data_IF_763585498441
#
_entry.id   IF_763585498441
#
_cell.length_a   1.000
_cell.length_b   1.000
_cell.length_c   1.000
_cell.angle_alpha   90.00
_cell.angle_beta   90.00
_cell.angle_gamma   90.00
#
_symmetry.space_group_name_H-M   'P 1'
#
loop_
_entity.id
_entity.type
_entity.pdbx_description
1 polymer ?
#
# COMPACT_ATOMS: atom_id res chain seq x y z
N UNK A 1 16.75 10.19 1.26
CA UNK A 1 15.36 10.21 1.27
C UNK A 1 15.11 11.22 0.26
N UNK A 2 13.91 10.66 -1.01
CA UNK A 2 13.56 12.04 -1.71
C UNK A 2 12.43 12.89 -1.15
N UNK A 3 12.60 13.81 -1.53
CA UNK A 3 11.75 14.99 -1.01
C UNK A 3 10.30 15.04 -1.59
N UNK A 4 8.98 15.21 -0.92
CA UNK A 4 7.89 15.01 -1.73
C UNK A 4 7.58 16.01 -3.09
N UNK A 5 8.32 17.14 -2.95
CA UNK A 5 9.06 18.10 -4.27
C UNK A 5 9.49 17.25 -5.34
N UNK A 6 10.19 16.55 -5.01
CA UNK A 6 11.35 15.71 -6.05
C UNK A 6 10.71 14.50 -6.66
N UNK A 7 10.10 14.60 -5.52
CA UNK A 7 8.92 12.84 -6.03
C UNK A 7 8.11 13.41 -7.08
N UNK A 8 7.09 14.81 -6.53
CA UNK A 8 6.40 15.01 -7.27
C UNK A 8 6.65 15.13 -8.55
N UNK A 9 7.66 15.85 -8.86
CA UNK A 9 8.55 15.55 -10.40
C UNK A 9 9.04 14.36 -10.90
N UNK A 10 8.59 13.18 -10.22
CA UNK A 10 9.24 11.92 -11.00
C UNK A 10 7.62 11.28 -11.35
N UNK A 11 8.18 9.48 -10.84
CA UNK A 11 6.56 9.17 -10.81
C UNK A 11 5.04 9.56 -9.99
N UNK A 12 4.13 8.91 -10.51
CA UNK A 12 2.99 9.04 -9.54
C UNK A 12 3.37 7.53 -8.47
N UNK A 13 4.24 7.10 -8.73
CA UNK A 13 4.78 5.80 -7.72
C UNK A 13 5.68 6.33 -6.54
N UNK A 14 6.37 7.05 -7.21
CA UNK A 14 7.63 7.72 -6.22
C UNK A 14 7.07 9.15 -4.85
N UNK A 15 6.40 10.00 -5.76
CA UNK A 15 4.79 10.22 -4.94
C UNK A 15 4.77 9.94 -3.77
N UNK A 16 3.51 8.60 -4.07
CA UNK A 16 3.01 7.70 -3.21
C UNK A 16 3.29 7.56 -1.70
N UNK A 17 4.61 7.03 -2.55
CA UNK A 17 5.95 6.54 -1.68
C UNK A 17 6.03 7.52 -0.49
N UNK A 18 6.58 8.16 -1.34
CA UNK A 18 7.15 9.78 -0.25
C UNK A 18 5.71 10.44 0.72
N UNK A 19 4.37 10.21 0.31
CA UNK A 19 3.36 10.64 1.17
C UNK A 19 3.09 9.43 2.00
N UNK A 20 3.43 8.59 1.24
CA UNK A 20 3.20 7.26 2.96
C UNK A 20 4.36 7.27 4.17
N UNK A 21 5.45 7.76 3.50
CA UNK A 21 6.60 7.90 4.66
C UNK A 21 6.31 8.98 5.48
N UNK A 22 6.24 10.06 4.70
CA UNK A 22 5.49 11.91 5.53
C UNK A 22 4.28 10.74 6.74
N UNK A 23 3.52 10.36 6.21
CA UNK A 23 2.35 10.28 6.95
C UNK A 23 2.52 9.19 8.31
N UNK A 24 3.76 8.08 7.53
CA UNK A 24 4.00 7.40 8.90
C UNK A 24 4.82 7.66 9.67
N UNK A 25 5.70 8.97 9.50
CA UNK A 25 6.90 9.79 10.14
C UNK A 25 5.51 10.70 10.77
N UNK A 26 5.13 11.71 10.59
CA UNK A 26 3.94 12.20 11.41
C UNK A 26 3.07 11.16 12.29
N UNK A 27 2.78 10.48 12.08
CA UNK A 27 1.93 9.35 13.17
C UNK A 27 3.07 8.42 14.55
N UNK A 28 3.88 8.61 13.48
CA UNK A 28 5.19 8.42 14.58
C UNK A 28 5.48 9.58 16.20
N UNK A 29 5.46 10.70 15.13
CA UNK A 29 5.79 11.76 16.37
C UNK A 29 4.87 12.37 16.82
N UNK A 30 3.46 11.67 16.47
CA UNK A 30 2.52 12.12 17.62
C UNK A 30 1.84 12.93 16.74
N UNK A 31 0.68 12.54 16.34
CA UNK A 31 -0.53 13.76 15.66
C UNK A 31 -1.50 14.01 16.75
N UNK A 32 -2.48 15.19 16.55
CA UNK A 32 -3.70 15.42 17.58
C UNK A 32 -4.43 14.31 16.98
N UNK A 33 -5.17 13.90 18.64
CA UNK A 33 -6.19 12.10 18.13
C UNK A 33 -7.29 12.56 17.61
N UNK A 34 -7.72 13.89 17.00
CA UNK A 34 -8.90 13.96 16.15
C UNK A 34 -8.20 14.15 14.92
N UNK A 35 -6.65 14.14 14.89
CA UNK A 35 -6.33 13.67 13.22
C UNK A 35 -5.68 12.33 12.68
N UNK A 36 -5.73 12.04 13.60
CA UNK A 36 -5.38 10.09 13.89
C UNK A 36 -6.16 9.47 12.86
N UNK A 37 -7.35 8.89 12.96
CA UNK A 37 -8.57 8.52 12.57
C UNK A 37 -8.22 8.58 10.40
N UNK A 38 -8.53 10.24 10.23
CA UNK A 38 -7.98 10.81 8.80
C UNK A 38 -6.74 10.45 8.23
N UNK A 39 -5.47 10.29 8.92
CA UNK A 39 -4.37 10.43 8.67
C UNK A 39 -4.12 8.60 8.45
N UNK A 40 -4.63 7.21 9.02
CA UNK A 40 -4.51 6.06 9.24
C UNK A 40 -5.36 6.09 8.07
N UNK A 41 -6.77 6.31 7.51
CA UNK A 41 -7.53 6.12 6.76
C UNK A 41 -6.49 6.71 4.94
N UNK A 42 -5.77 7.78 4.83
CA UNK A 42 -5.47 8.26 3.97
C UNK A 42 -4.08 7.22 3.43
N UNK A 43 -3.38 6.95 4.73
CA UNK A 43 -2.13 6.32 4.77
C UNK A 43 -2.39 4.25 3.42
N UNK A 44 -3.95 3.59 4.54
CA UNK A 44 -4.73 2.64 3.61
C UNK A 44 -4.55 2.95 2.40
N UNK A 45 -5.42 4.17 2.16
CA UNK A 45 -5.38 4.49 0.50
C UNK A 45 -4.73 4.77 0.01
N UNK A 46 -3.18 5.23 0.38
CA UNK A 46 -1.72 5.61 -0.36
C UNK A 46 -1.81 3.97 -0.69
N UNK A 47 -1.18 3.10 0.28
CA UNK A 47 -0.97 1.87 0.36
C UNK A 47 -1.68 0.76 -0.90
N UNK A 48 -3.18 0.98 -0.53
CA UNK A 48 -3.69 0.64 -1.56
C UNK A 48 -3.35 0.75 -3.49
N UNK A 49 -3.53 2.03 -3.81
CA UNK A 49 -2.74 3.01 -4.40
C UNK A 49 -1.47 2.18 -5.07
N UNK A 50 -0.20 2.62 -4.34
CA UNK A 50 1.01 1.43 -4.60
C UNK A 50 0.85 0.08 -4.91
N UNK A 51 0.11 -0.36 -4.08
CA UNK A 51 -0.04 -2.00 -4.78
C UNK A 51 -0.69 -2.48 -6.45
N UNK A 52 -1.90 -1.63 -6.26
CA UNK A 52 -2.24 -1.60 -7.55
C UNK A 52 -1.27 -0.88 -9.27
N UNK A 53 -0.64 0.16 -8.48
CA UNK A 53 0.21 0.59 -9.58
C UNK A 53 1.37 -0.49 -9.91
N UNK A 54 1.63 -1.30 -8.56
CA UNK A 54 2.92 -2.79 -8.74
C UNK A 54 2.19 -3.27 -9.13
N UNK A 55 1.24 -4.44 -9.10
CA UNK A 55 0.53 -4.97 -9.47
C UNK A 55 0.57 -5.39 -11.21
N UNK A 56 0.04 -3.34 -11.52
CA UNK A 56 0.02 -3.42 -12.76
C UNK A 56 1.49 -2.81 -13.56
N UNK A 57 2.37 -2.95 -13.14
CA UNK A 57 3.75 -3.22 -13.53
C UNK A 57 4.93 -4.46 -13.58
N UNK A 58 4.43 -5.59 -12.57
CA UNK A 58 4.70 -6.69 -12.00
C UNK A 58 2.88 -7.26 -12.60
N UNK A 59 3.06 -7.88 -13.78
CA UNK A 59 2.14 -8.31 -14.63
C UNK A 59 0.71 -9.78 -13.86
N UNK A 60 0.00 -9.08 -12.83
CA UNK A 60 -0.67 -10.40 -12.54
C UNK A 60 -0.53 -11.66 -12.54
N UNK A 61 -0.01 -11.75 -11.25
CA UNK A 61 -0.01 -13.16 -10.85
C UNK A 61 -1.14 -13.91 -10.10
N UNK A 62 -2.28 -13.89 -10.95
CA UNK A 62 -3.47 -14.85 -9.74
C UNK A 62 -2.92 -15.75 -9.72
N UNK A 63 -2.01 -16.47 -8.78
CA UNK A 63 -1.38 -17.80 -8.27
C UNK A 63 -3.65 -18.63 -7.87
N UNK A 64 -4.08 -19.09 -9.27
CA UNK A 64 -5.17 -20.06 -9.46
C UNK A 64 -4.65 -21.41 -8.57
N UNK A 65 -4.40 -21.25 -7.94
CA UNK A 65 -4.11 -23.36 -7.11
C UNK A 65 -5.50 -23.58 -7.23
N UNK A 66 -5.08 -24.50 -8.03
CA UNK A 66 -6.44 -25.24 -8.00
C UNK A 66 -7.01 -26.00 -7.06
N UNK A 67 -8.39 -25.85 -6.47
CA UNK A 67 -8.84 -26.14 -5.58
C UNK A 67 -8.82 -27.92 -5.19
N UNK A 68 -8.17 -29.02 -4.72
CA UNK A 68 -7.94 -29.65 -4.72
C UNK A 68 -9.04 -30.32 -4.33
N UNK A 69 -10.13 -30.93 -5.39
CA UNK A 69 -11.14 -31.49 -4.57
C UNK A 69 -10.96 -33.12 -3.69
N UNK A 70 -11.19 -32.69 -2.24
CA UNK A 70 -11.13 -33.55 -1.48
C UNK A 70 -11.78 -34.69 -1.87
N UNK A 71 -11.58 -35.74 -1.86
CA UNK A 71 -12.11 -37.30 -2.36
C UNK A 71 -12.77 -37.89 -1.47
N UNK A 72 -13.02 -37.12 0.11
CA UNK A 72 -13.86 -37.61 1.02
C UNK A 72 -13.42 -39.24 1.40
N UNK A 73 -12.31 -39.50 1.04
CA UNK A 73 -11.74 -41.01 1.47
C UNK A 73 -10.50 -40.57 2.93
N UNK A 74 -11.05 -40.41 4.00
CA UNK A 74 -10.65 -40.33 5.48
C UNK A 74 -10.69 -42.19 6.21
N UNK A 75 -9.96 -42.22 6.18
CA UNK A 75 -10.14 -44.00 6.78
C UNK A 75 -10.75 -43.67 8.02
#
# INVERSE_FOLDING_TARGET
MATIRDAAQGSELDLLCALRDKIAADLDDGVPPHAVARLVGELRSIDQRIRELGTLDQGSVIAETPDEAWDGTGY
#
